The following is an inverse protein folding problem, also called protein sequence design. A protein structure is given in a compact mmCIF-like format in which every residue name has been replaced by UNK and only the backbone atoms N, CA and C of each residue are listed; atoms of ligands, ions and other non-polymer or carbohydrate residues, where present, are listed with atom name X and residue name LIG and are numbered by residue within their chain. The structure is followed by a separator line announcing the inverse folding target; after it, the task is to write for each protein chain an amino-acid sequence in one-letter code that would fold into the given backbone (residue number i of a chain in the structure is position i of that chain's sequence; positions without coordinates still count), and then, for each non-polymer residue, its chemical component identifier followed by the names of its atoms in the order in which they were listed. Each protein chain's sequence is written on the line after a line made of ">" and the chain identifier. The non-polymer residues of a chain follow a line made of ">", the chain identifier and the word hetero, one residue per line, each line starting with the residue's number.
data_IF_210298166525
#
_entry.id   IF_210298166525
#
_cell.length_a   1.000
_cell.length_b   1.000
_cell.length_c   1.000
_cell.angle_alpha   90.00
_cell.angle_beta   90.00
_cell.angle_gamma   90.00
#
_symmetry.space_group_name_H-M   'P 1'
#
loop_
_entity.id
_entity.type
_entity.pdbx_description
1 polymer ?
#
# COMPACT_ATOMS: atom_id res chain seq x y z
N UNK A 1 -17.21 0.39 0.70
CA UNK A 1 -15.99 1.21 -0.59
C UNK A 1 -14.90 0.30 -0.79
N UNK A 2 -13.92 0.46 -1.40
CA UNK A 2 -12.88 -0.68 -2.04
C UNK A 2 -11.99 0.99 -1.46
N UNK A 3 -10.53 -0.16 -1.64
CA UNK A 3 -9.00 -0.03 -1.10
C UNK A 3 -8.13 -0.55 -2.28
N UNK A 4 -7.44 0.20 -2.64
CA UNK A 4 -6.47 0.06 -3.35
C UNK A 4 -4.93 0.34 -2.31
N UNK A 5 -4.28 -1.05 -2.32
CA UNK A 5 -2.98 -0.95 -1.54
C UNK A 5 -1.87 -0.98 -2.48
N UNK A 6 -1.12 0.28 -2.57
CA UNK A 6 0.10 0.59 -3.36
C UNK A 6 1.23 0.11 -2.55
N UNK A 7 2.21 -0.60 -2.51
CA UNK A 7 2.80 -0.55 -1.98
C UNK A 7 4.44 -0.41 -2.23
N UNK A 8 5.39 0.16 -1.49
CA UNK A 8 6.71 0.88 -1.56
C UNK A 8 7.85 0.80 -2.95
N UNK A 9 7.39 -0.86 -3.46
CA UNK A 9 8.42 -1.39 -4.67
C UNK A 9 7.48 -1.42 -5.57
N UNK A 10 5.95 -0.70 -5.29
CA UNK A 10 4.93 -1.23 -6.41
C UNK A 10 4.99 0.60 -6.85
N UNK A 11 5.91 1.16 -7.20
CA UNK A 11 5.26 3.10 -7.87
C UNK A 11 5.31 2.82 -9.23
N UNK A 12 4.37 1.80 -9.63
CA UNK A 12 4.33 2.36 -10.90
C UNK A 12 3.37 3.49 -11.66
N UNK A 13 3.57 3.51 -12.99
CA UNK A 13 2.97 5.30 -13.58
C UNK A 13 1.35 5.20 -13.10
N UNK A 14 1.07 6.50 -12.38
CA UNK A 14 -0.49 6.27 -12.36
C UNK A 14 -1.03 6.24 -13.16
N UNK A 15 -1.11 6.20 -14.45
CA UNK A 15 -1.43 5.68 -15.37
C UNK A 15 -2.92 4.24 -15.30
N UNK A 16 -1.78 3.90 -14.62
CA UNK A 16 -2.32 2.35 -14.10
C UNK A 16 -3.16 2.13 -13.16
N UNK A 17 -3.44 3.21 -12.46
CA UNK A 17 -5.00 3.26 -11.41
C UNK A 17 -5.46 4.03 -11.89
N UNK A 18 -5.84 4.39 -13.27
CA UNK A 18 -6.70 5.60 -13.47
C UNK A 18 -8.40 4.44 -13.56
N UNK A 19 -8.49 3.33 -13.89
CA UNK A 19 -9.61 2.63 -13.44
C UNK A 19 -10.12 2.61 -12.23
N UNK A 20 -9.22 2.90 -11.24
CA UNK A 20 -9.49 2.19 -9.67
C UNK A 20 -9.60 4.04 -9.09
N UNK A 21 -10.04 4.84 -9.88
CA UNK A 21 -10.24 6.29 -9.30
C UNK A 21 -11.43 5.97 -8.60
N UNK A 22 -12.39 5.03 -8.09
CA UNK A 22 -13.46 4.83 -7.55
C UNK A 22 -12.51 4.22 -5.83
N UNK A 23 -11.76 3.71 -5.96
CA UNK A 23 -11.08 3.16 -4.85
C UNK A 23 -10.73 4.68 -4.23
N UNK A 24 -9.94 3.91 -3.05
CA UNK A 24 -9.26 4.71 -2.20
C UNK A 24 -7.92 4.03 -1.97
N UNK A 25 -7.09 4.86 -2.71
CA UNK A 25 -5.63 4.94 -2.56
C UNK A 25 -4.78 4.55 -1.11
N UNK A 26 -4.44 3.57 -0.81
CA UNK A 26 -3.96 3.89 0.75
C UNK A 26 -2.18 3.53 0.76
N UNK A 27 -1.29 3.99 0.67
CA UNK A 27 -0.28 3.50 0.88
C UNK A 27 0.29 4.03 2.88
N UNK A 28 1.33 3.07 2.77
CA UNK A 28 1.94 3.48 4.30
C UNK A 28 3.79 3.36 4.29
N UNK A 29 4.09 4.47 4.96
CA UNK A 29 5.33 4.24 5.14
C UNK A 29 5.40 3.32 6.29
N UNK A 30 6.26 1.85 6.14
CA UNK A 30 6.44 1.22 7.50
C UNK A 30 8.05 0.29 7.83
N UNK A 31 8.20 0.67 8.70
CA UNK A 31 9.34 0.53 9.62
C UNK A 31 10.03 -0.78 9.22
N UNK A 32 9.06 -2.01 9.58
CA UNK A 32 9.58 -3.00 9.27
C UNK A 32 10.16 -3.67 7.80
N UNK A 33 9.15 -2.84 7.15
CA UNK A 33 9.05 -3.36 5.58
C UNK A 33 10.60 -2.47 4.86
N UNK A 34 10.84 -1.29 5.93
CA UNK A 34 11.99 -0.45 5.21
C UNK A 34 13.32 -1.19 5.63
N UNK A 35 13.17 -1.64 6.73
CA UNK A 35 14.61 -2.44 7.80
C UNK A 35 14.71 -3.95 7.30
N UNK A 36 13.47 -4.09 6.51
CA UNK A 36 13.33 -5.86 6.10
C UNK A 36 14.66 -6.78 5.98
N UNK A 37 14.88 -6.27 4.72
CA UNK A 37 16.77 -6.65 4.51
C UNK A 37 17.94 -5.79 4.82
N UNK A 38 17.60 -5.22 5.96
CA UNK A 38 19.06 -4.52 6.84
C UNK A 38 19.62 -3.61 5.44
N UNK A 39 18.80 -2.86 4.45
CA UNK A 39 18.83 -1.84 3.53
C UNK A 39 19.87 -0.63 4.48
N UNK A 40 20.76 -0.05 3.19
CA UNK A 40 21.62 0.50 3.80
C UNK A 40 20.70 2.24 4.00
N UNK A 41 21.26 2.82 5.46
CA UNK A 41 20.57 3.98 5.41
C UNK A 41 19.96 4.89 4.09
N UNK A 42 20.96 5.19 3.03
CA UNK A 42 20.91 5.91 2.13
C UNK A 42 19.56 5.63 1.83
N UNK A 43 19.40 3.77 1.06
CA UNK A 43 18.75 3.32 0.17
C UNK A 43 17.51 3.70 1.04
N UNK A 44 17.11 3.32 2.29
CA UNK A 44 16.26 3.87 2.97
C UNK A 44 15.56 5.10 2.87
N UNK A 45 16.34 5.52 2.98
CA UNK A 45 16.01 7.60 2.80
C UNK A 45 15.39 7.94 1.12
N UNK A 46 16.14 6.85 0.29
CA UNK A 46 15.19 7.06 -1.11
C UNK A 46 14.19 6.93 -1.56
N UNK A 47 14.25 5.54 -1.25
CA UNK A 47 12.72 4.48 -1.25
C UNK A 47 11.72 5.95 -0.04
N UNK A 48 11.90 6.28 0.87
CA UNK A 48 10.81 6.81 1.36
C UNK A 48 10.68 8.24 0.80
N UNK A 49 11.90 8.67 -0.26
CA UNK A 49 11.51 9.81 -0.73
C UNK A 49 10.65 9.67 -2.23
N UNK A 50 11.03 8.67 -2.36
CA UNK A 50 10.14 7.86 -3.75
C UNK A 50 8.78 7.92 -3.55
N UNK A 51 8.62 7.14 -2.43
CA UNK A 51 7.16 7.24 -1.77
C UNK A 51 6.37 8.47 -1.95
N UNK A 52 7.10 9.16 -1.20
CA UNK A 52 6.20 11.02 -1.08
C UNK A 52 6.37 11.33 -2.41
N UNK A 53 7.23 11.28 -3.20
CA UNK A 53 6.90 12.13 -4.33
C UNK A 53 6.01 10.87 -5.24
N UNK A 54 5.84 10.18 -5.41
CA UNK A 54 4.65 8.97 -5.58
C UNK A 54 3.10 9.64 -5.28
N UNK A 55 2.75 9.87 -3.95
CA UNK A 55 1.99 10.12 -2.65
C UNK A 55 1.34 11.79 -3.42
N UNK A 56 2.43 12.66 -3.64
CA UNK A 56 2.26 14.13 -4.54
C UNK A 56 1.83 14.30 -5.62
N UNK A 57 2.42 13.03 -6.23
CA UNK A 57 1.63 12.86 -7.89
C UNK A 57 0.60 12.30 -7.76
N UNK A 58 0.19 11.27 -6.92
CA UNK A 58 -1.33 10.82 -6.99
C UNK A 58 -2.36 11.82 -6.93
N UNK A 59 -2.03 12.65 -5.90
CA UNK A 59 -2.61 13.94 -5.11
C UNK A 59 -2.63 14.63 -6.65
N UNK A 60 -1.84 15.51 -7.09
CA UNK A 60 -1.98 16.18 -7.98
C UNK A 60 -3.02 15.77 -9.29
N UNK A 61 -3.13 14.34 -8.96
CA UNK A 61 -4.09 13.48 -10.67
C UNK A 61 -5.48 13.28 -9.85
N UNK A 62 -6.00 13.99 -8.95
CA UNK A 62 -6.90 13.90 -8.23
C UNK A 62 -7.41 12.54 -7.76
N UNK A 63 -6.60 11.51 -7.28
CA UNK A 63 -6.96 10.39 -6.72
C UNK A 63 -6.96 10.78 -4.88
N UNK A 64 -8.32 9.81 -4.65
CA UNK A 64 -8.43 9.38 -3.60
C UNK A 64 -7.54 8.88 -2.49
N UNK A 65 -6.84 9.56 -1.55
CA UNK A 65 -5.52 8.71 -0.98
C UNK A 65 -5.45 9.43 0.30
N UNK A 66 -5.20 7.79 0.92
CA UNK A 66 -4.55 7.61 2.15
C UNK A 66 -3.56 7.45 2.28
N UNK A 67 -2.30 8.11 2.99
CA UNK A 67 -0.71 7.78 2.94
C UNK A 67 -0.66 8.08 5.06
N UNK A 68 -0.33 6.90 5.13
CA UNK A 68 0.32 6.82 6.74
C UNK A 68 1.93 6.99 6.93
N UNK A 69 2.53 8.17 7.27
CA UNK A 69 3.64 8.80 7.45
C UNK A 69 4.08 8.19 8.80
N UNK A 70 5.54 7.35 8.39
CA UNK A 70 6.40 6.54 9.23
C UNK A 70 6.71 6.98 10.76
N UNK A 71 6.06 8.69 10.76
CA UNK A 71 6.26 8.97 11.92
C UNK A 71 5.17 9.07 13.35
N UNK A 72 4.06 8.56 12.19
CA UNK A 72 3.07 8.46 12.96
C UNK A 72 2.20 6.86 12.72
N UNK A 73 2.01 6.19 13.92
CA UNK A 73 2.20 5.00 13.90
C UNK A 73 2.81 3.55 13.84
N UNK A 74 4.37 4.18 13.91
CA UNK A 74 5.21 3.31 13.55
C UNK A 74 5.70 2.09 13.89
N UNK A 75 5.06 2.12 15.27
CA UNK A 75 5.08 1.00 15.91
C UNK A 75 3.86 -0.41 15.71
N UNK A 76 2.73 0.44 14.84
CA UNK A 76 1.89 -0.83 14.13
C UNK A 76 2.71 -1.41 13.52
N UNK A 77 1.78 -2.65 12.44
CA UNK A 77 2.76 -3.61 11.75
C UNK A 77 1.79 -3.00 10.78
N UNK A 78 2.43 -3.10 9.35
CA UNK A 78 1.58 -3.02 8.52
C UNK A 78 -0.16 -3.31 8.40
N UNK A 79 0.02 -4.70 8.93
CA UNK A 79 -1.31 -4.78 8.88
C UNK A 79 -2.44 -4.40 9.61
N UNK A 80 -1.91 -3.53 10.79
CA UNK A 80 -2.73 -3.33 12.01
C UNK A 80 -3.34 -1.51 11.34
N UNK A 81 -2.45 -1.13 10.58
CA UNK A 81 -2.80 -0.08 9.60
C UNK A 81 -3.72 0.04 8.60
N UNK A 82 -3.55 -1.11 7.83
CA UNK A 82 -4.66 -1.73 7.07
C UNK A 82 -6.02 -1.64 7.97
N UNK A 83 -6.16 -2.76 8.81
CA UNK A 83 -7.06 -2.76 9.50
C UNK A 83 -7.74 -1.78 9.98
N UNK A 84 -6.98 -0.37 10.24
CA UNK A 84 -7.44 0.68 10.87
C UNK A 84 -8.72 1.34 10.05
N UNK A 85 -7.77 1.61 8.90
CA UNK A 85 -8.55 2.33 7.86
C UNK A 85 -10.09 1.33 7.12
N UNK A 86 -9.87 0.05 7.00
CA UNK A 86 -10.67 -1.12 6.95
C UNK A 86 -12.10 -0.34 7.46
N UNK A 87 -11.94 -0.53 8.97
CA UNK A 87 -12.41 -0.07 10.01
C UNK A 87 -13.64 1.05 9.90
N UNK A 88 -12.35 2.31 9.61
CA UNK A 88 -12.96 3.27 9.64
C UNK A 88 -13.95 3.84 8.28
N UNK A 89 -13.30 3.62 7.51
CA UNK A 89 -13.99 3.71 6.12
C UNK A 89 -14.66 2.17 5.88
N UNK A 90 -15.09 1.36 6.35
CA UNK A 90 -16.23 0.66 5.86
C UNK A 90 -15.71 -0.54 4.83
N UNK A 91 -14.49 -0.59 4.82
CA UNK A 91 -13.45 -1.44 3.23
C UNK A 91 -14.85 -3.13 2.99
N UNK A 92 -14.62 -3.27 2.12
CA UNK A 92 -15.46 -4.49 1.84
C UNK A 92 -14.31 -5.28 1.07
N UNK A 93 -13.76 -4.40 0.23
CA UNK A 93 -12.77 -4.79 -1.01
C UNK A 93 -11.38 -4.47 -0.75
N UNK A 94 -10.85 -5.20 -1.47
CA UNK A 94 -9.16 -4.69 -1.41
C UNK A 94 -8.37 -5.18 -2.51
N UNK A 95 -7.81 -4.19 -3.39
CA UNK A 95 -6.85 -4.69 -4.54
C UNK A 95 -5.54 -3.80 -4.65
N UNK A 96 -4.62 -5.08 -5.55
CA UNK A 96 -3.62 -4.90 -5.02
C UNK A 96 -2.86 -5.23 -6.24
N UNK A 97 -1.58 -4.86 -6.72
CA UNK A 97 -0.47 -5.68 -7.78
C UNK A 97 -0.48 -6.58 -7.22
N UNK A 98 0.46 -7.46 -8.42
CA UNK A 98 1.17 -9.03 -7.74
C UNK A 98 1.84 -8.52 -7.11
N UNK A 99 2.04 -9.45 -5.87
CA UNK A 99 3.40 -9.42 -4.87
C UNK A 99 3.98 -10.40 -5.12
N UNK A 100 5.38 -10.16 -5.50
CA UNK A 100 6.59 -11.24 -6.02
C UNK A 100 7.16 -11.24 -4.73
N UNK A 101 7.02 -10.66 -3.47
CA UNK A 101 7.53 -11.64 -1.99
C UNK A 101 6.18 -12.49 -0.97
N UNK A 102 6.25 -13.72 -1.66
CA UNK A 102 5.73 -14.97 -1.20
C UNK A 102 5.32 -14.83 0.37
N UNK A 103 6.02 -14.44 1.11
CA UNK A 103 6.03 -14.36 2.51
C UNK A 103 5.52 -13.41 2.93
N UNK A 104 4.94 -12.29 2.33
CA UNK A 104 4.17 -10.88 2.25
C UNK A 104 2.62 -11.15 1.90
N UNK A 105 2.67 -11.73 0.62
CA UNK A 105 1.76 -11.82 -0.42
C UNK A 105 0.77 -12.74 1.03
N UNK A 106 1.29 -13.35 1.55
CA UNK A 106 0.70 -14.63 2.65
C UNK A 106 0.41 -13.69 3.29
N UNK A 107 1.03 -13.08 4.05
CA UNK A 107 0.11 -11.54 5.68
C UNK A 107 -0.77 -11.03 4.59
N UNK A 108 -0.92 -10.74 3.63
CA UNK A 108 -1.94 -9.54 3.13
C UNK A 108 -3.05 -10.50 2.86
N UNK A 109 -2.81 -11.78 2.28
CA UNK A 109 -4.40 -12.76 1.82
C UNK A 109 -4.87 -13.09 3.21
N UNK A 110 -3.75 -13.10 4.42
CA UNK A 110 -4.28 -13.37 5.82
C UNK A 110 -5.10 -12.73 6.45
N UNK A 111 -4.71 -11.55 6.21
CA UNK A 111 -5.19 -10.69 6.61
C UNK A 111 -6.98 -10.15 6.23
N UNK A 112 -7.13 -10.17 4.88
CA UNK A 112 -8.41 -10.35 3.81
C UNK A 112 -9.02 -11.51 4.53
N UNK A 113 -8.53 -12.65 4.51
CA UNK A 113 -9.24 -13.51 5.26
C UNK A 113 -9.80 -13.38 6.72
N UNK A 114 -8.69 -12.69 7.54
CA UNK A 114 -9.60 -12.65 8.77
C UNK A 114 -10.44 -11.45 9.05
N UNK A 115 -10.53 -10.88 7.90
CA UNK A 115 -11.93 -9.07 8.21
C UNK A 115 -12.42 -9.60 7.23
N UNK A 116 -12.92 -10.77 6.65
CA UNK A 116 -13.91 -10.98 5.56
C UNK A 116 -14.00 -10.13 4.56
N UNK A 117 -12.80 -10.05 3.65
CA UNK A 117 -12.20 -8.68 2.73
C UNK A 117 -12.21 -9.32 1.33
N UNK A 118 -12.97 -9.21 0.48
CA UNK A 118 -13.10 -9.71 -0.79
C UNK A 118 -11.75 -8.99 -1.70
N UNK A 119 -11.06 -9.94 -2.18
CA UNK A 119 -9.69 -9.98 -2.68
C UNK A 119 -9.39 -9.88 -4.14
N UNK A 120 -9.27 -8.56 -4.67
CA UNK A 120 -8.69 -8.50 -6.06
C UNK A 120 -7.49 -7.86 -7.01
N UNK A 121 -7.00 -9.25 -6.90
CA UNK A 121 -5.24 -8.95 -7.14
C UNK A 121 -4.97 -8.87 -8.54
N UNK A 122 -4.27 -7.70 -9.20
CA UNK A 122 -4.81 -7.22 -10.40
C UNK A 122 -2.75 -7.56 -10.96
N UNK A 123 -3.15 -7.91 -12.26
CA UNK A 123 -1.94 -8.53 -13.14
C UNK A 123 -0.65 -6.71 -12.69
N UNK A 124 0.84 -7.24 -12.25
CA UNK A 124 1.52 -6.38 -12.41
C UNK A 124 2.17 -5.88 -13.90
N UNK A 125 2.01 -4.24 -14.29
CA UNK A 125 2.41 -4.16 -15.17
C UNK A 125 3.87 -4.27 -15.61
N UNK A 126 4.95 -4.74 -14.81
CA UNK A 126 6.25 -5.19 -15.07
C UNK A 126 6.08 -6.63 -16.06
N UNK A 127 4.58 -7.02 -15.76
CA UNK A 127 4.78 -8.89 -16.01
C UNK A 127 3.44 -8.79 -17.38
#
# INVERSE_FOLDING_TARGET
>A
MKLFIVLGNQLFSPRYLNEFKDHIIFMAEDYGLCTFEKHHKLKILLFLSSMRSYRDELKSKNFNLIYKDINKDFKLSYEKKIEKVIKEKKIKEIAFFEIEDKFFEKRMLNLCKKNSIKINQIKSPMF
#
